data_IF_747463147349
#
_entry.id   IF_747463147349
#
_cell.length_a   1.000
_cell.length_b   1.000
_cell.length_c   1.000
_cell.angle_alpha   90.00
_cell.angle_beta   90.00
_cell.angle_gamma   90.00
#
_symmetry.space_group_name_H-M   'P 1'
#
loop_
_entity.id
_entity.type
_entity.pdbx_description
1 polymer ?
#
# COMPACT_ATOMS: atom_id res chain seq x y z
N UNK A 1 1.42 16.90 -3.88
CA UNK A 1 3.01 16.39 -4.50
C UNK A 1 3.18 14.81 -3.73
N UNK A 2 3.56 13.76 -3.94
CA UNK A 2 3.69 12.65 -3.45
C UNK A 2 4.90 12.64 -1.68
N UNK A 3 5.45 14.10 -1.32
CA UNK A 3 5.67 14.64 -0.13
C UNK A 3 4.38 14.71 0.86
N UNK A 4 3.28 15.99 0.23
CA UNK A 4 2.46 16.21 0.87
C UNK A 4 1.50 15.01 1.35
N UNK A 5 1.46 14.45 0.47
CA UNK A 5 0.65 13.24 0.33
C UNK A 5 1.24 12.23 1.83
N UNK A 6 2.53 11.81 1.70
CA UNK A 6 3.08 10.90 3.31
C UNK A 6 3.09 11.89 4.30
N UNK A 7 2.83 13.59 4.52
CA UNK A 7 2.87 13.89 5.23
C UNK A 7 1.11 14.01 6.13
N UNK A 8 -0.02 13.59 4.89
CA UNK A 8 -1.23 13.67 5.59
C UNK A 8 -1.73 12.76 6.45
N UNK A 9 -2.11 13.19 7.35
CA UNK A 9 -1.87 11.97 8.75
C UNK A 9 -3.16 11.02 8.11
N UNK A 10 -4.40 11.38 7.74
CA UNK A 10 -5.74 10.64 6.96
C UNK A 10 -5.39 9.93 6.28
N UNK A 11 -4.70 9.63 5.33
CA UNK A 11 -3.82 8.28 4.33
C UNK A 11 -2.98 7.76 5.01
N UNK A 12 -2.39 7.52 6.24
CA UNK A 12 -1.74 6.83 6.72
C UNK A 12 -2.35 5.26 7.14
N UNK A 13 -3.12 5.41 7.87
CA UNK A 13 -4.26 4.17 7.61
C UNK A 13 -4.53 3.05 5.88
N UNK A 14 -4.79 4.48 4.83
CA UNK A 14 -4.77 3.75 3.64
C UNK A 14 -3.61 3.16 3.48
N UNK A 15 -2.28 3.91 3.19
CA UNK A 15 -0.78 3.20 2.69
C UNK A 15 -1.09 2.07 3.53
N UNK A 16 -0.79 2.12 4.72
CA UNK A 16 -0.85 0.88 5.98
C UNK A 16 -1.92 -0.82 5.45
N UNK A 17 -2.94 -0.03 4.89
CA UNK A 17 -3.63 -1.22 4.17
C UNK A 17 -3.38 -1.84 3.30
N UNK A 18 -2.77 -1.17 2.03
CA UNK A 18 -2.24 -1.10 0.87
C UNK A 18 -1.29 -2.13 1.31
N UNK A 19 -0.13 -1.61 1.94
CA UNK A 19 0.91 -2.60 1.76
C UNK A 19 0.62 -3.65 2.93
N UNK A 20 -0.22 -3.98 3.80
CA UNK A 20 -0.10 -4.94 4.23
C UNK A 20 -0.98 -6.05 3.80
N UNK A 21 -2.02 -5.50 2.66
CA UNK A 21 -2.13 -6.41 1.53
C UNK A 21 -0.90 -7.10 1.27
N UNK A 22 -0.26 -6.42 0.31
CA UNK A 22 1.15 -6.81 -0.47
C UNK A 22 2.23 -7.49 0.63
N UNK A 23 2.21 -7.20 2.07
CA UNK A 23 2.73 -8.60 2.97
C UNK A 23 2.55 -9.39 2.83
N UNK A 24 0.79 -9.55 3.41
CA UNK A 24 -0.13 -10.60 3.65
C UNK A 24 0.50 -12.13 2.01
N UNK A 25 0.33 -11.21 0.81
CA UNK A 25 0.79 -12.07 0.03
C UNK A 25 2.00 -12.77 -0.47
N UNK A 26 3.04 -11.38 -0.07
CA UNK A 26 4.30 -12.05 0.08
C UNK A 26 4.54 -13.00 0.70
N UNK A 27 4.35 -12.97 2.11
CA UNK A 27 4.39 -14.10 3.21
C UNK A 27 4.14 -15.21 2.80
N UNK A 28 2.65 -15.12 2.27
CA UNK A 28 1.55 -17.02 1.60
C UNK A 28 2.66 -17.34 0.23
N UNK A 29 3.25 -16.30 -0.38
CA UNK A 29 4.42 -16.84 -1.46
C UNK A 29 6.00 -17.31 -0.94
N UNK A 30 6.10 -17.39 0.28
CA UNK A 30 7.61 -17.36 0.77
C UNK A 30 8.31 -16.36 0.26
N UNK A 31 7.97 -15.61 0.10
CA UNK A 31 8.98 -14.28 -0.95
C UNK A 31 9.73 -13.45 0.31
N UNK A 32 10.94 -13.78 -0.08
CA UNK A 32 11.85 -12.92 0.97
C UNK A 32 12.04 -11.55 0.63
N UNK A 33 11.46 -10.98 1.35
CA UNK A 33 11.96 -9.17 1.31
C UNK A 33 13.26 -8.89 1.25
N UNK A 34 14.06 -8.41 -0.09
CA UNK A 34 15.41 -7.96 0.10
C UNK A 34 15.85 -6.40 0.06
N UNK A 35 16.95 -6.40 0.69
CA UNK A 35 16.83 -4.83 0.80
C UNK A 35 16.89 -3.90 -0.21
N UNK A 36 16.55 -2.82 -0.48
CA UNK A 36 16.48 -2.26 -1.62
C UNK A 36 17.36 -0.89 -1.48
N UNK A 37 18.29 -0.89 -2.05
CA UNK A 37 18.89 0.44 -2.36
C UNK A 37 19.58 1.35 -0.57
N UNK A 38 20.21 0.58 0.06
CA UNK A 38 20.34 0.21 1.18
C UNK A 38 19.17 0.33 2.25
N UNK A 39 18.32 0.63 2.07
CA UNK A 39 17.25 0.66 2.85
C UNK A 39 16.68 -0.53 3.48
N UNK A 40 16.38 -0.79 4.45
CA UNK A 40 15.86 -2.02 4.83
C UNK A 40 14.30 -1.85 5.02
N UNK A 41 13.83 -2.68 3.60
CA UNK A 41 12.96 -3.42 3.28
C UNK A 41 11.94 -3.44 4.02
N UNK A 42 12.39 -4.37 5.44
CA UNK A 42 11.94 -4.99 6.38
C UNK A 42 11.64 -3.91 7.51
N UNK A 43 12.33 -2.60 7.63
CA UNK A 43 11.99 -1.46 8.64
C UNK A 43 10.96 -0.86 7.68
N UNK A 44 10.99 -0.63 6.03
CA UNK A 44 9.71 0.02 5.85
C UNK A 44 8.68 -0.39 6.03
N UNK A 45 8.37 -2.15 5.88
CA UNK A 45 7.63 -3.02 5.96
C UNK A 45 7.41 -3.62 7.32
N UNK A 46 7.78 -3.04 8.32
CA UNK A 46 7.63 -3.86 9.97
C UNK A 46 6.32 -3.39 10.48
N UNK A 47 6.11 -4.45 11.12
CA UNK A 47 4.53 -5.06 11.39
C UNK A 47 4.50 -5.05 12.81
N UNK A 48 4.59 -4.15 14.09
CA UNK A 48 4.89 -4.99 15.41
C UNK A 48 3.62 -6.06 15.85
N UNK A 49 4.60 -6.99 15.92
CA UNK A 49 3.83 -8.21 16.69
C UNK A 49 3.51 -7.74 17.99
N UNK A 50 2.75 -8.43 19.02
CA UNK A 50 2.03 -8.60 20.10
C UNK A 50 3.81 -9.00 20.97
N UNK A 51 4.47 -10.51 20.19
CA UNK A 51 5.47 -10.79 20.76
C UNK A 51 7.02 -9.91 20.37
N UNK A 52 6.57 -8.94 20.23
CA UNK A 52 7.78 -8.13 19.63
C UNK A 52 8.79 -7.70 20.78
N UNK A 53 10.16 -7.70 21.26
CA UNK A 53 10.48 -6.42 22.30
C UNK A 53 10.07 -5.74 22.32
N UNK A 54 9.71 -4.63 23.47
CA UNK A 54 9.64 -2.95 23.62
C UNK A 54 10.57 -2.42 22.65
N UNK A 55 11.87 -2.81 23.09
CA UNK A 55 13.19 -2.31 22.09
C UNK A 55 13.25 -2.18 20.54
N UNK A 56 12.66 -3.29 20.02
CA UNK A 56 12.68 -3.78 18.39
C UNK A 56 11.18 -2.47 18.25
N UNK A 57 10.61 -2.92 18.70
CA UNK A 57 9.04 -2.27 18.56
C UNK A 57 9.25 -0.36 18.41
N UNK A 58 9.94 0.40 19.59
CA UNK A 58 10.40 1.46 19.46
C UNK A 58 11.70 1.93 18.40
N UNK A 59 12.32 0.82 18.22
CA UNK A 59 13.52 1.15 17.33
C UNK A 59 13.09 1.04 16.10
N UNK A 60 12.40 -0.01 15.40
CA UNK A 60 11.75 -0.07 14.04
C UNK A 60 10.61 1.24 13.32
N UNK A 61 9.84 1.93 14.73
CA UNK A 61 8.90 2.98 14.61
C UNK A 61 9.51 4.15 14.36
N UNK A 62 10.65 4.48 14.89
CA UNK A 62 11.39 5.25 14.81
C UNK A 62 12.37 5.16 13.28
N UNK A 63 12.26 4.14 12.39
CA UNK A 63 13.20 3.95 11.69
C UNK A 63 12.23 4.20 10.63
N UNK A 64 11.00 3.40 10.43
CA UNK A 64 10.19 3.72 9.63
C UNK A 64 9.81 5.12 9.43
N UNK A 65 9.41 5.93 10.59
CA UNK A 65 9.00 7.49 9.93
C UNK A 65 10.39 7.91 9.60
N UNK A 66 11.92 7.56 10.25
CA UNK A 66 12.79 8.23 9.20
C UNK A 66 13.19 7.79 7.84
N UNK A 67 12.25 6.45 7.62
CA UNK A 67 12.51 6.40 5.78
C UNK A 67 10.93 7.17 5.24
N UNK A 68 10.26 7.12 6.04
CA UNK A 68 9.02 8.12 5.56
C UNK A 68 9.41 9.15 5.18
N UNK A 69 10.14 10.08 5.79
CA UNK A 69 10.71 11.14 5.49
C UNK A 69 12.17 11.53 4.81
N UNK A 70 12.50 10.52 4.82
CA UNK A 70 13.76 10.42 3.92
C UNK A 70 13.27 10.35 2.12
N UNK A 71 11.84 9.29 2.18
CA UNK A 71 11.17 9.27 0.89
C UNK A 71 10.34 10.19 0.44
N UNK A 72 9.87 11.12 1.20
CA UNK A 72 9.35 12.48 1.19
C UNK A 72 10.04 13.69 0.84
N UNK A 73 11.47 13.55 1.36
CA UNK A 73 12.24 14.44 1.15
C UNK A 73 13.05 13.94 -0.69
N UNK A 74 13.09 13.17 -0.57
CA UNK A 74 13.92 12.58 -1.91
C UNK A 74 12.71 12.43 -3.20
N UNK A 75 11.18 11.61 -3.28
CA UNK A 75 10.33 11.72 -4.05
C UNK A 75 9.20 12.58 -3.89
N UNK A 76 9.13 13.35 -2.92
CA UNK A 76 8.13 14.52 -2.41
C UNK A 76 7.67 15.27 -3.27
N UNK A 77 8.99 15.96 -4.36
CA UNK A 77 8.53 16.98 -5.61
C UNK A 77 7.71 16.37 -6.74
N UNK A 78 8.47 14.63 -6.89
CA UNK A 78 7.52 14.26 -8.00
C UNK A 78 6.15 13.66 -8.18
N UNK A 79 5.39 14.18 -8.62
CA UNK A 79 3.88 13.42 -9.24
C UNK A 79 4.65 12.39 -10.40
N UNK A 80 3.98 11.30 -9.47
CA UNK A 80 4.10 9.95 -10.26
C UNK A 80 3.71 9.98 -11.37
N UNK A 81 3.94 9.22 -12.45
CA UNK A 81 4.10 8.74 -13.66
C UNK A 81 2.72 8.58 -13.80
N UNK A 82 1.65 7.47 -12.73
CA UNK A 82 0.45 7.16 -13.34
C UNK A 82 -0.68 8.62 -12.62
N UNK A 83 -0.17 9.70 -12.17
CA UNK A 83 -1.12 10.98 -11.78
C UNK A 83 -0.97 11.56 -13.46
N UNK A 84 0.00 11.57 -13.67
CA UNK A 84 0.18 12.09 -14.72
C UNK A 84 -0.36 11.29 -15.91
N UNK A 85 -0.49 10.08 -15.84
CA UNK A 85 -0.76 9.42 -16.98
C UNK A 85 -2.60 9.60 -16.97
N UNK A 86 -3.35 9.69 -15.87
CA UNK A 86 -4.54 9.85 -15.93
C UNK A 86 -4.84 11.30 -16.19
N UNK A 87 -4.23 12.27 -15.24
CA UNK A 87 -4.47 13.48 -16.04
C UNK A 87 -4.20 14.03 -17.65
N UNK A 88 -3.92 13.07 -18.13
CA UNK A 88 -3.61 12.87 -19.53
C UNK A 88 -4.27 11.91 -20.59
N UNK A 89 -4.66 11.36 -19.91
CA UNK A 89 -6.17 10.20 -20.21
C UNK A 89 -5.69 9.31 -21.08
N UNK A 90 -4.40 8.94 -20.65
CA UNK A 90 -3.44 7.72 -20.77
C UNK A 90 -3.56 6.23 -19.81
N UNK A 91 -3.55 5.14 -20.35
CA UNK A 91 -3.48 3.91 -19.38
C UNK A 91 -2.39 4.25 -18.82
N UNK A 92 -2.54 3.73 -17.39
CA UNK A 92 -1.41 3.66 -16.68
C UNK A 92 -1.39 2.15 -16.12
N UNK A 93 0.14 1.77 -15.09
CA UNK A 93 0.65 0.63 -15.12
C UNK A 93 0.00 0.15 -13.96
N UNK A 94 -0.98 0.27 -13.44
CA UNK A 94 -1.67 -0.29 -12.09
C UNK A 94 -2.18 -1.58 -12.17
N UNK A 95 -2.11 -1.86 -13.37
CA UNK A 95 -2.36 -3.52 -13.73
C UNK A 95 -1.04 -4.50 -13.18
N UNK A 96 0.19 -3.79 -13.68
CA UNK A 96 1.65 -4.49 -13.33
C UNK A 96 2.09 -3.86 -11.86
N UNK A 97 0.93 -2.99 -10.90
CA UNK A 97 1.79 -2.74 -9.67
C UNK A 97 0.23 -3.34 -8.82
N UNK A 98 -0.87 -2.56 -8.43
CA UNK A 98 -1.39 -3.18 -7.88
C UNK A 98 -2.33 -4.55 -8.21
N UNK A 99 -2.45 -4.40 -9.79
CA UNK A 99 -2.81 -5.64 -10.79
C UNK A 99 -2.24 -6.65 -9.91
N UNK A 100 -0.96 -6.94 -10.06
CA UNK A 100 0.01 -8.13 -9.64
C UNK A 100 -0.37 -8.60 -8.19
N UNK A 101 -0.43 -7.54 -7.54
CA UNK A 101 -1.05 -8.01 -5.83
C UNK A 101 -1.99 -8.90 -6.23
N UNK A 102 -3.11 -8.51 -6.84
CA UNK A 102 -4.76 -8.88 -6.72
C UNK A 102 -4.74 -10.42 -7.24
N UNK A 103 -3.84 -10.63 -8.42
CA UNK A 103 -3.55 -11.89 -9.34
C UNK A 103 -2.66 -12.58 -8.16
N UNK A 104 -1.75 -12.42 -7.62
CA UNK A 104 -1.14 -13.36 -6.45
C UNK A 104 -1.51 -14.09 -5.39
N UNK A 105 -2.76 -12.95 -5.08
CA UNK A 105 -3.86 -12.78 -3.67
C UNK A 105 -4.43 -14.04 -4.43
N UNK A 106 -4.94 -14.19 -5.59
CA UNK A 106 -5.80 -14.76 -6.06
C UNK A 106 -4.86 -16.43 -5.94
N UNK A 107 -4.18 -16.43 -6.10
CA UNK A 107 -3.35 -17.71 -6.54
C UNK A 107 -3.20 -18.37 -5.41
N UNK A 108 -3.26 -17.49 -4.25
CA UNK A 108 -3.04 -18.15 -2.75
C UNK A 108 -4.42 -17.94 -2.21
N UNK A 109 -5.49 -17.89 -2.87
CA UNK A 109 -6.83 -17.82 -2.23
C UNK A 109 -6.91 -16.79 -1.07
N UNK A 110 -6.64 -15.61 -1.19
CA UNK A 110 -6.21 -14.52 -0.58
C UNK A 110 -6.83 -13.07 -0.56
N UNK A 111 -8.08 -12.20 -0.23
CA UNK A 111 -8.25 -11.21 -0.28
C UNK A 111 -7.46 -10.00 -0.18
N UNK A 112 -7.81 -8.83 -0.88
CA UNK A 112 -7.19 -8.09 -0.61
C UNK A 112 -7.74 -6.86 -1.70
N UNK A 113 -8.87 -6.48 -0.86
CA UNK A 113 -9.86 -5.65 -1.32
C UNK A 113 -9.17 -4.29 -1.87
N UNK A 114 -8.35 -3.68 -0.92
CA UNK A 114 -7.83 -2.23 -1.42
C UNK A 114 -6.82 -2.38 -2.42
N UNK A 115 -6.46 -3.27 -2.54
CA UNK A 115 -5.48 -2.76 -4.02
C UNK A 115 -6.37 -3.37 -5.03
N UNK A 116 -7.40 -4.77 -4.94
CA UNK A 116 -8.63 -4.70 -6.16
C UNK A 116 -9.28 -3.15 -5.83
N UNK A 117 -9.67 -2.45 -5.24
CA UNK A 117 -10.64 -1.41 -5.11
C UNK A 117 -9.62 -0.31 -6.43
N UNK A 118 -8.21 -0.02 -5.66
CA UNK A 118 -7.94 0.88 -6.69
C UNK A 118 -7.38 0.71 -7.89
N UNK A 119 -7.41 -1.05 -8.55
CA UNK A 119 -7.13 -1.23 -10.10
C UNK A 119 -8.43 -0.73 -10.19
N UNK A 120 -9.68 -0.87 -10.17
CA UNK A 120 -10.92 -0.52 -10.60
C UNK A 120 -11.11 0.46 -10.69
N UNK A 121 -10.99 1.76 -9.41
CA UNK A 121 -11.54 2.81 -9.42
C UNK A 121 -10.33 3.49 -10.60
N UNK A 122 -9.14 3.36 -10.65
CA UNK A 122 -7.94 3.68 -11.81
C UNK A 122 -8.82 3.16 -12.91
N UNK A 123 -9.21 2.11 -13.34
CA UNK A 123 -9.37 1.56 -14.95
C UNK A 123 -11.43 2.53 -15.04
N UNK A 124 -11.56 2.56 -14.03
CA UNK A 124 -12.86 3.92 -14.20
C UNK A 124 -12.13 4.82 -14.72
N UNK A 125 -11.35 5.67 -13.67
CA UNK A 125 -10.83 7.18 -14.37
C UNK A 125 -10.30 7.03 -16.23
N UNK A 126 -9.35 6.18 -16.40
CA UNK A 126 -9.24 5.82 -17.11
C UNK A 126 -9.95 5.41 -18.67
N UNK A 127 -11.43 5.42 -18.27
CA UNK A 127 -12.67 5.08 -19.52
C UNK A 127 -13.08 5.91 -18.91
N UNK A 128 -12.77 7.38 -18.49
CA UNK A 128 -13.78 8.86 -18.11
C UNK A 128 -15.00 8.58 -17.40
N UNK A 129 -15.26 7.19 -16.54
CA UNK A 129 -16.65 6.75 -15.91
C UNK A 129 -16.74 7.30 -14.27
N UNK A 130 -15.15 7.43 -13.96
CA UNK A 130 -15.11 8.26 -12.70
C UNK A 130 -14.34 9.31 -12.84
N UNK A 131 -14.38 9.97 -11.80
CA UNK A 131 -14.38 11.50 -11.81
C UNK A 131 -12.66 11.71 -10.26
N UNK A 132 -11.45 11.77 -10.77
CA UNK A 132 -10.98 12.62 -9.48
C UNK A 132 -11.34 13.20 -8.62
N UNK A 133 -11.56 12.83 -7.24
CA UNK A 133 -11.77 13.79 -6.22
C UNK A 133 -11.84 13.16 -4.98
N UNK A 134 -12.63 14.07 -4.10
CA UNK A 134 -12.71 13.28 -2.92
C UNK A 134 -13.45 12.16 -1.95
N UNK A 135 -14.73 12.10 -3.11
CA UNK A 135 -15.59 10.72 -3.19
C UNK A 135 -14.59 9.56 -3.10
N UNK A 136 -13.74 9.16 -3.84
CA UNK A 136 -12.86 8.41 -4.13
C UNK A 136 -12.29 7.96 -2.50
N UNK A 137 -11.70 9.22 -2.01
CA UNK A 137 -11.10 8.85 -0.76
C UNK A 137 -12.11 8.50 0.42
N UNK A 138 -13.22 8.91 0.03
CA UNK A 138 -13.98 8.25 1.38
C UNK A 138 -14.35 7.07 1.11
N UNK A 139 -14.28 6.50 -0.09
CA UNK A 139 -14.93 5.41 -0.64
C UNK A 139 -13.45 4.04 -0.25
N UNK A 140 -12.05 5.00 -0.27
CA UNK A 140 -11.65 4.56 -0.12
C UNK A 140 -10.70 4.16 1.52
N UNK A 141 -11.19 4.77 1.61
CA UNK A 141 -11.60 4.60 3.33
C UNK A 141 -12.10 3.45 4.08
N UNK A 142 -13.35 3.56 3.55
CA UNK A 142 -14.13 2.36 4.01
C UNK A 142 -13.74 0.81 3.99
N UNK A 143 -13.13 1.01 2.10
CA UNK A 143 -12.66 -0.55 1.90
C UNK A 143 -10.85 -0.86 2.53
N UNK A 144 -10.11 0.76 3.41
CA UNK A 144 -9.22 0.35 3.98
C UNK A 144 -9.87 -0.49 5.29
N UNK A 145 -10.92 0.11 6.10
CA UNK A 145 -11.41 -0.62 7.22
C UNK A 145 -11.84 -2.23 6.88
N UNK A 146 -12.32 -2.48 6.07
CA UNK A 146 -12.74 -3.95 5.49
C UNK A 146 -11.37 -4.58 4.92
N UNK A 147 -10.28 -4.23 4.58
CA UNK A 147 -9.00 -4.57 4.27
C UNK A 147 -8.25 -5.08 6.09
N UNK A 148 -8.29 -4.10 6.15
CA UNK A 148 -7.77 -4.16 7.73
C UNK A 148 -8.23 -5.27 8.53
N UNK A 149 -9.65 -5.94 8.19
CA UNK A 149 -10.83 -7.18 9.06
C UNK A 149 -10.18 -8.31 8.09
N UNK A 150 -9.99 -8.07 6.81
CA UNK A 150 -9.28 -8.92 5.81
C UNK A 150 -8.02 -9.73 6.69
N UNK A 151 -7.16 -8.90 6.33
CA UNK A 151 -5.67 -9.65 7.04
C UNK A 151 -5.66 -9.74 8.43
N UNK A 152 -6.38 -9.41 9.39
CA UNK A 152 -6.51 -10.00 10.51
C UNK A 152 -7.49 -11.46 10.66
N UNK A 153 -8.07 -11.77 9.53
CA UNK A 153 -8.68 -12.79 9.65
C UNK A 153 -7.70 -13.95 8.55
N UNK A 154 -7.35 -13.60 7.47
CA UNK A 154 -6.20 -14.66 7.24
C UNK A 154 -5.24 -14.42 7.76
N UNK A 155 -4.47 -13.76 7.80
CA UNK A 155 -3.59 -13.98 8.89
C UNK A 155 -2.88 -15.58 9.87
N UNK A 156 -4.27 -15.50 10.76
CA UNK A 156 -4.80 -16.60 11.39
C UNK A 156 -4.66 -18.18 10.73
N UNK A 157 -4.90 -18.14 8.96
CA UNK A 157 -4.97 -19.05 8.59
C UNK A 157 -3.68 -19.62 7.52
N UNK A 158 -2.85 -18.36 7.69
CA UNK A 158 -1.31 -18.64 7.01
C UNK A 158 -0.43 -19.29 7.64
N UNK A 159 -0.46 -19.91 9.14
CA UNK A 159 0.49 -20.41 9.63
C UNK A 159 -0.44 -21.44 10.58
#
# INVERSE_FOLDING_TARGET
SVGEMLSTKRLHPLLAALKEEGILVADALNIKLEKVDHMDVKAFFYKPHPADKFLEKVKYTVMSSFILKMGAKRHGKIHSSLVWDLEQGRKTEVDFLNGYIEKKAKECKLEVPINSFLVKAIHEIELGKRKMGLINLEELEAIAKISQEKIKEQEKNVH
#
